data_IF_871290123612
#
_entry.id   IF_871290123612
#
_cell.length_a   1.000
_cell.length_b   1.000
_cell.length_c   1.000
_cell.angle_alpha   90.00
_cell.angle_beta   90.00
_cell.angle_gamma   90.00
#
_symmetry.space_group_name_H-M   'P 1'
#
loop_
_entity.id
_entity.type
_entity.pdbx_description
1 polymer ?
#
# COMPACT_ATOMS: atom_id res chain seq x y z
N UNK A 1 24.88 3.46 -1.18
CA UNK A 1 24.14 2.91 -1.90
C UNK A 1 22.46 3.12 -1.81
N UNK A 2 22.09 3.01 -0.27
CA UNK A 2 20.90 3.27 -0.16
C UNK A 2 20.30 4.98 -0.47
N UNK A 3 21.51 6.19 -0.41
CA UNK A 3 20.86 7.17 -0.33
C UNK A 3 20.79 7.67 -1.51
N UNK A 4 21.91 6.93 -2.33
CA UNK A 4 21.89 6.97 -4.19
C UNK A 4 20.56 6.96 -4.79
N UNK A 5 19.94 5.65 -4.57
CA UNK A 5 18.96 5.02 -4.43
C UNK A 5 17.49 5.86 -4.51
N UNK A 6 17.30 6.12 -3.22
CA UNK A 6 16.55 7.83 -3.04
C UNK A 6 16.52 8.90 -4.25
N UNK A 7 17.88 9.23 -4.04
CA UNK A 7 17.79 10.33 -5.25
C UNK A 7 17.02 9.55 -6.68
N UNK A 8 17.66 8.76 -6.83
CA UNK A 8 17.02 8.18 -8.01
C UNK A 8 15.75 8.10 -8.28
N UNK A 9 14.70 7.44 -7.35
CA UNK A 9 13.17 7.59 -7.23
C UNK A 9 12.84 8.80 -7.19
N UNK A 10 13.24 9.67 -6.67
CA UNK A 10 13.14 11.22 -6.31
C UNK A 10 13.13 11.43 -7.76
N UNK A 11 14.10 11.41 -9.01
CA UNK A 11 14.65 12.34 -10.08
C UNK A 11 13.20 11.72 -10.79
N UNK A 12 13.14 10.00 -10.93
CA UNK A 12 12.31 9.50 -11.71
C UNK A 12 10.86 9.47 -11.49
N UNK A 13 10.13 9.96 -10.11
CA UNK A 13 9.20 10.33 -9.88
C UNK A 13 9.34 11.45 -10.83
N UNK A 14 9.86 12.81 -10.84
CA UNK A 14 9.79 14.03 -10.96
C UNK A 14 9.61 14.12 -12.48
N UNK A 15 10.27 12.73 -12.73
CA UNK A 15 10.17 12.80 -14.51
C UNK A 15 8.91 12.08 -15.17
N UNK A 16 8.75 11.86 -14.35
CA UNK A 16 6.91 11.40 -14.38
C UNK A 16 5.92 12.33 -14.36
N UNK A 17 6.38 13.06 -14.01
CA UNK A 17 4.95 14.41 -13.23
C UNK A 17 5.42 15.06 -14.30
N UNK A 18 6.50 15.47 -15.19
CA UNK A 18 6.71 16.44 -15.86
C UNK A 18 6.27 16.05 -16.90
N UNK A 19 7.10 14.38 -18.06
CA UNK A 19 6.92 14.05 -19.08
C UNK A 19 5.82 13.17 -19.37
N UNK A 20 5.03 13.00 -18.17
CA UNK A 20 3.42 12.59 -19.05
C UNK A 20 3.88 11.33 -19.14
N UNK A 21 2.83 10.55 -20.35
CA UNK A 21 2.78 9.62 -20.34
C UNK A 21 3.86 8.42 -20.78
N UNK A 22 4.38 9.22 -21.95
CA UNK A 22 5.67 8.75 -22.46
C UNK A 22 6.89 8.24 -21.38
N UNK A 23 7.19 9.11 -20.72
CA UNK A 23 8.13 8.96 -20.06
C UNK A 23 7.85 7.90 -18.61
N UNK A 24 6.58 8.10 -18.21
CA UNK A 24 6.31 6.95 -17.18
C UNK A 24 5.96 5.50 -17.41
N UNK A 25 5.94 5.76 -18.82
CA UNK A 25 6.21 4.45 -19.00
C UNK A 25 7.44 3.63 -18.94
N UNK A 26 8.34 4.20 -19.55
CA UNK A 26 9.57 4.13 -20.08
C UNK A 26 9.95 3.85 -18.35
N UNK A 27 10.26 4.70 -17.59
CA UNK A 27 10.40 4.89 -16.39
C UNK A 27 9.95 2.98 -15.40
N UNK A 28 8.56 3.07 -15.63
CA UNK A 28 7.98 1.24 -15.50
C UNK A 28 8.66 0.58 -16.48
N UNK A 29 8.81 0.44 -16.93
CA UNK A 29 9.96 -0.74 -18.11
C UNK A 29 10.64 -0.70 -17.29
N UNK A 30 11.23 0.36 -16.69
CA UNK A 30 13.20 0.07 -16.26
C UNK A 30 13.01 -0.33 -14.69
N UNK A 31 12.31 0.69 -14.42
CA UNK A 31 12.43 0.63 -12.85
C UNK A 31 11.52 -0.69 -12.05
N UNK A 32 10.58 -1.40 -12.27
CA UNK A 32 9.54 -2.20 -12.21
C UNK A 32 10.27 -3.10 -11.16
N UNK A 33 11.30 -4.07 -11.38
CA UNK A 33 12.10 -4.84 -10.62
C UNK A 33 12.67 -4.16 -9.57
N UNK A 34 13.57 -2.85 -9.79
CA UNK A 34 14.00 -2.47 -8.80
C UNK A 34 13.02 -1.30 -7.75
N UNK A 35 11.90 -1.29 -7.96
CA UNK A 35 10.70 -1.06 -7.04
C UNK A 35 10.41 -2.06 -6.08
N UNK A 36 10.33 -3.07 -6.72
CA UNK A 36 10.39 -4.73 -6.28
C UNK A 36 11.27 -4.89 -4.95
N UNK A 37 12.38 -4.73 -6.02
CA UNK A 37 13.67 -5.15 -4.89
C UNK A 37 13.75 -3.95 -3.48
N UNK A 38 13.13 -2.84 -3.68
CA UNK A 38 13.53 -1.63 -2.56
C UNK A 38 12.61 -2.24 -1.78
N UNK A 39 11.77 -2.33 -2.08
CA UNK A 39 10.37 -2.94 -1.14
C UNK A 39 10.77 -3.93 -0.16
N UNK A 40 11.36 -4.93 -1.29
CA UNK A 40 11.51 -6.27 -0.52
C UNK A 40 13.07 -6.14 1.09
N UNK A 41 13.89 -5.40 0.37
CA UNK A 41 15.11 -4.49 0.97
C UNK A 41 14.78 -3.92 1.99
N UNK A 42 13.75 -2.99 1.93
CA UNK A 42 12.74 -1.89 2.94
C UNK A 42 12.57 -3.16 4.08
N UNK A 43 11.67 -4.00 4.06
CA UNK A 43 11.25 -5.00 4.72
C UNK A 43 11.96 -5.87 5.33
N UNK A 44 13.25 -6.07 4.55
CA UNK A 44 14.03 -7.07 5.22
C UNK A 44 14.82 -6.26 6.55
N UNK A 45 15.28 -5.12 6.07
CA UNK A 45 16.00 -4.15 7.16
C UNK A 45 14.62 -3.61 8.37
N UNK A 46 13.62 -3.37 8.16
CA UNK A 46 12.71 -2.90 9.04
C UNK A 46 12.64 -4.34 10.07
N UNK A 47 12.48 -5.69 9.66
CA UNK A 47 12.53 -6.68 10.60
C UNK A 47 13.96 -6.65 11.08
N UNK A 48 14.77 -6.68 10.43
CA UNK A 48 16.08 -6.78 11.20
C UNK A 48 16.68 -5.65 12.36
N UNK A 49 16.15 -4.59 12.34
CA UNK A 49 16.24 -3.52 13.32
C UNK A 49 15.69 -4.17 14.27
N UNK A 50 14.15 -4.32 14.18
CA UNK A 50 13.60 -4.17 16.02
C UNK A 50 14.71 -5.57 16.40
N UNK A 51 14.83 -6.90 15.55
CA UNK A 51 15.56 -8.02 16.33
C UNK A 51 17.14 -7.50 16.98
N UNK A 52 17.70 -6.27 16.74
CA UNK A 52 18.92 -5.73 17.28
C UNK A 52 18.91 -4.74 18.42
N UNK A 53 17.28 -3.90 18.23
CA UNK A 53 17.23 -3.31 19.92
C UNK A 53 16.73 -4.10 20.64
N UNK A 54 16.10 -5.29 20.51
CA UNK A 54 15.69 -6.40 22.00
C UNK A 54 16.84 -6.57 22.62
N UNK A 55 18.43 -6.68 21.80
CA UNK A 55 19.17 -7.51 22.89
C UNK A 55 19.86 -6.11 23.45
N UNK A 56 19.74 -4.80 23.14
CA UNK A 56 20.11 -3.74 23.88
C UNK A 56 19.91 -3.16 24.99
N UNK A 57 18.72 -3.39 25.25
CA UNK A 57 17.49 -2.24 26.47
C UNK A 57 18.94 -3.11 27.66
N UNK A 58 19.49 -2.33 28.05
CA UNK A 58 20.12 -1.92 29.46
C UNK A 58 21.17 -0.40 29.45
N UNK A 59 20.13 0.66 30.07
CA UNK A 59 21.03 1.71 29.78
C UNK A 59 19.76 2.94 29.55
N UNK A 60 18.94 3.49 29.62
CA UNK A 60 18.58 5.21 29.68
C UNK A 60 19.40 5.79 28.97
N UNK A 61 19.32 5.91 27.89
CA UNK A 61 19.17 7.19 26.56
C UNK A 61 18.17 6.63 25.08
N UNK A 62 17.32 7.56 25.94
CA UNK A 62 15.85 7.42 24.61
C UNK A 62 16.52 8.70 23.42
N UNK A 63 17.81 8.23 22.58
CA UNK A 63 18.24 9.24 22.21
C UNK A 63 17.47 9.26 20.87
N UNK A 64 16.87 10.48 20.69
CA UNK A 64 15.82 10.88 19.67
C UNK A 64 16.24 9.92 18.06
N UNK A 65 15.26 8.76 18.21
CA UNK A 65 15.41 7.50 16.71
C UNK A 65 15.79 8.57 15.73
N UNK A 66 16.70 8.58 15.33
CA UNK A 66 16.78 8.99 13.75
C UNK A 66 16.09 8.52 12.78
N UNK A 67 15.59 8.99 11.79
CA UNK A 67 14.94 8.29 10.86
C UNK A 67 15.34 7.36 9.91
N UNK A 68 15.00 6.01 9.72
CA UNK A 68 16.10 4.87 9.38
C UNK A 68 15.94 5.40 7.97
N UNK A 69 16.77 5.18 7.29
CA UNK A 69 17.38 5.21 5.89
C UNK A 69 16.33 4.37 5.03
N UNK A 70 15.93 3.18 5.79
CA UNK A 70 15.29 2.08 5.00
C UNK A 70 13.44 3.00 4.70
N UNK A 71 13.19 3.55 5.43
CA UNK A 71 11.85 4.78 5.50
C UNK A 71 11.83 5.52 4.40
N UNK A 72 12.71 6.67 4.29
CA UNK A 72 13.20 7.59 3.26
C UNK A 72 13.15 6.49 2.03
N UNK A 73 13.85 5.23 2.04
CA UNK A 73 13.66 4.84 0.53
C UNK A 73 12.69 3.99 0.41
N UNK A 74 11.40 3.54 1.55
CA UNK A 74 10.22 3.46 1.03
C UNK A 74 9.06 4.33 0.91
N UNK A 75 9.56 5.47 1.21
CA UNK A 75 8.45 6.50 0.83
C UNK A 75 8.62 7.01 -0.45
N UNK A 76 10.10 7.12 -1.21
CA UNK A 76 10.76 7.25 -2.23
C UNK A 76 9.82 6.41 -3.27
N UNK A 77 9.45 5.60 -2.88
CA UNK A 77 9.48 4.49 -3.92
C UNK A 77 7.94 4.06 -3.88
N UNK A 78 7.28 4.50 -2.92
CA UNK A 78 5.58 5.13 -2.73
C UNK A 78 5.20 5.86 -3.65
N UNK A 79 6.28 7.22 -3.55
CA UNK A 79 5.76 7.90 -4.50
C UNK A 79 6.12 7.99 -5.78
N UNK A 80 7.19 7.18 -6.34
CA UNK A 80 7.87 6.72 -7.57
C UNK A 80 6.23 5.94 -7.92
N UNK A 81 5.74 4.85 -7.32
CA UNK A 81 4.58 3.99 -7.98
C UNK A 81 3.23 4.94 -8.08
N UNK A 82 3.58 6.16 -7.19
CA UNK A 82 1.84 7.23 -7.63
C UNK A 82 2.31 7.87 -8.70
N UNK A 83 3.32 8.32 -8.64
CA UNK A 83 3.65 8.97 -9.90
C UNK A 83 3.79 8.51 -11.31
N UNK A 84 4.28 7.24 -11.43
CA UNK A 84 3.92 6.44 -12.36
C UNK A 84 3.00 5.90 -12.82
N UNK A 85 1.73 5.50 -11.77
CA UNK A 85 0.72 5.18 -12.32
C UNK A 85 -0.51 6.46 -12.96
N UNK A 86 -0.06 7.63 -12.22
CA UNK A 86 -0.85 8.28 -12.61
C UNK A 86 -0.80 8.96 -13.92
N UNK A 87 0.43 8.60 -14.51
CA UNK A 87 0.69 9.34 -15.95
C UNK A 87 0.33 8.29 -17.13
N UNK A 88 0.71 6.40 -16.46
CA UNK A 88 0.96 5.64 -17.66
C UNK A 88 -1.04 4.82 -17.72
N UNK A 89 -1.47 5.61 -19.00
CA UNK A 89 -2.80 4.80 -19.41
C UNK A 89 -2.53 3.82 -19.80
N UNK A 90 -3.81 3.24 -19.53
CA UNK A 90 -4.18 1.70 -19.45
C UNK A 90 -3.78 0.80 -20.92
N UNK A 91 -2.64 1.50 -21.47
CA UNK A 91 -2.69 0.50 -23.33
C UNK A 91 -1.23 0.14 -23.13
N UNK A 92 0.04 1.26 -22.18
CA UNK A 92 1.54 0.70 -22.79
C UNK A 92 2.43 -0.14 -21.87
N UNK A 93 1.85 -1.02 -20.39
CA UNK A 93 2.72 -1.85 -20.44
C UNK A 93 2.06 -3.46 -20.09
N UNK A 94 3.21 -4.06 -20.22
CA UNK A 94 2.41 -5.65 -20.33
C UNK A 94 1.82 -5.78 -18.68
N UNK A 95 0.66 -6.06 -18.73
CA UNK A 95 -0.49 -6.78 -17.52
C UNK A 95 0.44 -6.97 -15.99
N UNK A 96 1.27 -7.82 -16.81
CA UNK A 96 2.31 -8.97 -15.48
C UNK A 96 3.64 -7.41 -14.75
N UNK A 97 4.18 -6.70 -15.66
CA UNK A 97 5.02 -5.40 -15.27
C UNK A 97 3.87 -4.94 -14.10
N UNK A 98 2.44 -4.19 -14.25
CA UNK A 98 1.63 -3.86 -13.87
C UNK A 98 1.08 -4.29 -11.94
N UNK A 99 0.95 -5.87 -12.60
CA UNK A 99 0.40 -6.78 -11.78
C UNK A 99 2.28 -6.99 -10.31
N UNK A 100 2.91 -6.54 -10.51
CA UNK A 100 4.14 -6.76 -9.96
C UNK A 100 4.10 -5.45 -9.32
N UNK A 101 3.98 -4.51 -9.57
CA UNK A 101 3.76 -3.15 -8.68
C UNK A 101 2.70 -3.17 -7.54
N UNK A 102 1.81 -4.01 -7.80
CA UNK A 102 0.45 -4.52 -6.67
C UNK A 102 1.18 -5.06 -6.06
N UNK A 103 1.59 -6.34 -6.35
CA UNK A 103 2.45 -7.07 -5.40
C UNK A 103 3.44 -6.81 -4.56
N UNK A 104 4.12 -5.35 -5.35
CA UNK A 104 5.38 -4.88 -4.42
C UNK A 104 4.75 -4.05 -3.50
N UNK A 105 3.37 -3.28 -3.40
CA UNK A 105 3.05 -2.17 -3.03
C UNK A 105 1.91 -2.72 -1.37
N UNK A 106 1.61 -4.41 -1.97
CA UNK A 106 0.94 -5.18 -0.92
C UNK A 106 1.99 -5.54 0.06
N UNK A 107 3.00 -6.14 -0.35
CA UNK A 107 4.23 -6.45 0.26
C UNK A 107 4.84 -5.43 0.95
N UNK A 108 5.32 -3.95 0.66
CA UNK A 108 5.27 -3.05 1.35
C UNK A 108 4.26 -2.89 2.92
N UNK A 109 3.25 -2.69 2.66
CA UNK A 109 2.27 -3.18 3.88
C UNK A 109 2.96 -3.81 5.30
N UNK A 110 3.03 -5.15 4.63
CA UNK A 110 4.06 -5.84 5.80
C UNK A 110 5.04 -5.23 6.42
N UNK A 111 5.77 -3.98 6.52
CA UNK A 111 6.57 -3.31 6.93
C UNK A 111 5.85 -2.43 7.99
N UNK A 112 4.74 -2.30 7.95
CA UNK A 112 3.63 -0.98 8.64
C UNK A 112 4.14 -1.66 10.13
N UNK A 113 4.22 -2.69 10.98
CA UNK A 113 4.50 -2.81 12.08
C UNK A 113 6.14 -2.38 12.83
N UNK A 114 6.79 -1.88 11.85
CA UNK A 114 7.68 -1.39 11.84
C UNK A 114 8.31 0.15 11.68
N UNK A 115 7.30 0.50 11.15
CA UNK A 115 6.86 2.28 11.36
C UNK A 115 7.08 3.08 12.07
N UNK A 116 7.94 4.08 12.28
CA UNK A 116 8.43 4.41 13.21
C UNK A 116 7.20 5.53 14.14
N UNK A 117 6.85 5.26 15.33
CA UNK A 117 5.42 6.31 15.34
C UNK A 117 5.36 7.58 14.90
N UNK A 118 6.45 8.59 15.10
CA UNK A 118 6.65 10.06 14.82
C UNK A 118 5.92 9.96 13.31
N UNK A 119 6.63 9.10 12.23
CA UNK A 119 6.27 8.92 10.72
C UNK A 119 4.69 8.03 10.30
N UNK A 120 4.32 7.52 11.20
CA UNK A 120 3.14 6.71 10.58
C UNK A 120 2.45 7.13 9.57
N UNK A 121 2.01 8.69 10.47
CA UNK A 121 1.22 9.24 9.78
C UNK A 121 1.47 9.80 8.14
N UNK A 122 2.25 9.81 7.77
CA UNK A 122 3.56 10.01 6.40
C UNK A 122 3.05 8.72 6.17
N UNK A 123 3.71 7.86 6.10
CA UNK A 123 3.63 6.42 5.87
C UNK A 123 2.50 6.26 5.07
N UNK A 124 1.66 6.10 5.97
CA UNK A 124 -0.14 5.65 5.71
C UNK A 124 0.14 7.24 4.62
N UNK A 125 0.07 8.14 4.10
CA UNK A 125 -0.26 8.82 3.15
C UNK A 125 0.06 8.38 2.20
N UNK A 126 1.67 8.04 2.09
CA UNK A 126 1.89 7.62 0.55
C UNK A 126 1.67 6.58 0.51
N UNK A 127 1.71 5.17 1.22
CA UNK A 127 0.56 4.05 1.02
C UNK A 127 -0.55 4.28 0.38
N UNK A 128 -1.23 5.15 0.85
CA UNK A 128 -2.83 5.67 0.17
C UNK A 128 -2.82 6.16 -0.82
N UNK A 129 -2.04 7.42 -1.43
CA UNK A 129 -1.60 7.97 -2.37
C UNK A 129 -1.57 6.76 -3.73
N UNK A 130 -0.22 5.82 -3.04
CA UNK A 130 0.18 4.95 -4.57
C UNK A 130 -0.80 4.01 -4.05
N UNK A 131 -1.99 3.36 -3.80
CA UNK A 131 -2.56 2.41 -4.03
C UNK A 131 -4.14 3.27 -4.93
N UNK A 132 -4.11 4.71 -4.67
CA UNK A 132 -5.31 5.16 -5.21
C UNK A 132 -5.01 5.58 -6.68
N UNK A 133 -3.62 5.69 -6.58
CA UNK A 133 -3.04 5.88 -8.54
C UNK A 133 -3.03 4.53 -9.13
N UNK A 134 -2.81 3.21 -7.97
CA UNK A 134 -3.11 2.20 -8.78
C UNK A 134 -4.58 2.03 -9.21
N UNK A 135 -5.11 2.30 -7.87
CA UNK A 135 -6.85 1.65 -8.26
C UNK A 135 -7.29 2.63 -9.51
N UNK A 136 -6.94 3.88 -9.80
CA UNK A 136 -7.05 5.08 -11.06
C UNK A 136 -6.86 4.38 -11.85
N UNK A 137 -6.11 3.85 -12.66
CA UNK A 137 -4.98 2.86 -13.87
C UNK A 137 -5.72 1.77 -13.85
N UNK A 138 -6.23 0.70 -12.73
CA UNK A 138 -7.06 -0.34 -13.25
C UNK A 138 -7.80 -0.35 -14.39
N UNK A 139 -7.46 -0.93 -15.60
CA UNK A 139 -8.67 -0.46 -16.57
C UNK A 139 -9.73 -1.67 -17.11
N UNK A 140 -9.38 -2.88 -16.40
CA UNK A 140 -10.28 -4.16 -16.59
C UNK A 140 -10.87 -4.54 -14.92
N UNK A 141 -12.21 -5.04 -15.14
CA UNK A 141 -12.45 -6.22 -13.58
C UNK A 141 -11.54 -7.17 -13.15
N UNK A 142 -10.74 -7.50 -14.00
CA UNK A 142 -9.83 -8.31 -13.52
C UNK A 142 -8.58 -7.96 -12.62
N UNK A 143 -8.18 -6.52 -12.61
CA UNK A 143 -7.58 -5.55 -12.44
C UNK A 143 -7.52 -5.04 -11.38
N UNK A 144 -8.91 -4.82 -11.00
CA UNK A 144 -9.74 -4.23 -9.87
C UNK A 144 -9.89 -5.21 -8.40
N UNK A 145 -9.64 -6.24 -9.34
CA UNK A 145 -10.31 -7.83 -8.16
C UNK A 145 -8.79 -8.16 -7.84
N UNK A 146 -7.69 -8.41 -8.71
CA UNK A 146 -6.51 -8.78 -8.48
C UNK A 146 -5.98 -7.33 -7.74
N UNK A 147 -5.99 -6.26 -7.38
CA UNK A 147 -6.07 -5.28 -6.59
C UNK A 147 -6.14 -5.64 -5.32
N UNK A 148 -7.52 -5.41 -4.76
CA UNK A 148 -8.28 -5.35 -4.03
C UNK A 148 -8.24 -7.03 -3.28
N UNK A 149 -8.11 -8.39 -3.99
CA UNK A 149 -7.47 -9.33 -3.25
C UNK A 149 -6.17 -9.30 -2.73
N UNK A 150 -5.06 -8.43 -3.85
CA UNK A 150 -3.62 -8.69 -3.10
C UNK A 150 -3.69 -7.50 -1.75
N UNK A 151 -4.30 -6.72 -1.93
CA UNK A 151 -4.21 -5.36 -1.00
C UNK A 151 -4.92 -6.18 0.70
N UNK A 152 -6.22 -6.86 0.13
CA UNK A 152 -6.79 -7.40 1.61
C UNK A 152 -6.15 -9.13 2.11
N UNK A 153 -5.52 -9.28 1.15
CA UNK A 153 -5.24 -11.08 1.55
C UNK A 153 -4.55 -10.45 2.64
N UNK A 154 -3.17 -9.75 2.77
CA UNK A 154 -2.39 -9.86 4.38
C UNK A 154 -3.26 -9.64 5.33
N UNK A 155 -4.37 -8.99 5.12
CA UNK A 155 -5.59 -8.91 6.40
C UNK A 155 -5.28 -10.15 6.84
N UNK A 156 -5.96 -11.56 6.52
CA UNK A 156 -6.01 -12.09 6.81
C UNK A 156 -4.52 -13.30 7.28
N UNK A 157 -3.50 -13.35 6.83
CA UNK A 157 -2.44 -13.63 7.09
C UNK A 157 -1.54 -13.21 8.02
N UNK A 158 -1.70 -11.60 8.48
CA UNK A 158 -0.85 -11.30 9.49
C UNK A 158 -1.07 -11.06 10.02
N UNK A 159 -0.53 -11.32 11.79
CA UNK A 159 -0.91 -11.14 13.21
C UNK A 159 -1.20 -9.68 13.42
N UNK A 160 -0.45 -8.92 12.83
CA UNK A 160 -0.23 -7.72 13.13
C UNK A 160 -1.34 -6.48 13.08
N UNK A 161 -1.97 -6.31 13.92
CA UNK A 161 -3.16 -5.41 13.77
C UNK A 161 -2.49 -4.20 12.67
N UNK A 162 -1.29 -3.69 13.22
CA UNK A 162 -0.47 -2.60 12.55
C UNK A 162 -0.31 -2.36 11.02
N UNK A 163 -0.52 -3.54 10.44
CA UNK A 163 -0.74 -4.18 9.06
C UNK A 163 -2.00 -4.23 8.65
N UNK A 164 -2.72 -4.63 9.25
CA UNK A 164 -4.62 -4.75 9.07
C UNK A 164 -4.51 -3.44 8.65
N UNK A 165 -4.50 -2.84 9.83
CA UNK A 165 -4.65 -0.89 10.05
C UNK A 165 -4.62 -0.32 8.75
N UNK A 166 -3.19 -0.65 8.43
CA UNK A 166 -2.11 0.89 7.20
C UNK A 166 -3.19 0.09 5.98
N UNK A 167 -3.54 -1.57 5.77
CA UNK A 167 -4.11 -1.65 4.53
C UNK A 167 -5.51 -1.62 4.23
N UNK A 168 -6.26 -1.25 5.51
CA UNK A 168 -7.45 -1.17 5.53
C UNK A 168 -7.69 0.88 5.50
N UNK A 169 -7.22 0.95 5.83
CA UNK A 169 -6.61 2.55 5.61
C UNK A 169 -6.59 2.89 4.12
N UNK A 170 -5.57 2.42 3.73
CA UNK A 170 -5.66 2.28 2.49
C UNK A 170 -6.63 1.97 0.98
N UNK A 171 -7.34 1.01 1.40
CA UNK A 171 -8.22 0.84 0.74
C UNK A 171 -9.57 1.65 1.59
N UNK A 172 -9.14 1.73 2.54
CA UNK A 172 -11.02 2.63 2.65
C UNK A 172 -10.54 4.37 1.80
N UNK A 173 -9.65 4.48 1.44
CA UNK A 173 -8.87 5.84 0.65
C UNK A 173 -9.15 5.32 -0.49
N UNK A 174 -8.81 4.56 -1.09
CA UNK A 174 -9.06 4.11 -2.62
C UNK A 174 -10.79 3.86 -3.00
N UNK A 175 -11.39 3.82 -2.05
CA UNK A 175 -13.11 3.75 -2.19
C UNK A 175 -13.33 5.02 -2.40
N UNK A 176 -13.39 6.10 -1.51
CA UNK A 176 -13.45 7.40 -1.75
C UNK A 176 -12.75 7.84 -2.55
N UNK A 177 -11.74 7.44 -2.97
CA UNK A 177 -11.08 8.61 -4.27
C UNK A 177 -11.54 8.02 -5.36
N UNK A 178 -11.77 6.24 -5.40
CA UNK A 178 -12.19 6.24 -7.05
C UNK A 178 -13.69 5.45 -7.24
N UNK A 179 -14.17 4.82 -6.04
CA UNK A 179 -15.89 4.56 -6.19
C UNK A 179 -16.41 3.75 -6.89
N UNK A 180 -17.12 3.62 -7.82
CA UNK A 180 -17.92 3.22 -8.45
C UNK A 180 -16.91 1.98 -9.47
N UNK A 181 -16.26 2.34 -10.46
CA UNK A 181 -15.21 1.29 -10.86
C UNK A 181 -14.74 0.27 -9.91
N UNK A 182 -14.69 0.37 -8.62
CA UNK A 182 -14.33 -0.69 -7.58
C UNK A 182 -15.45 -1.82 -7.51
N UNK A 183 -16.84 -1.71 -7.87
CA UNK A 183 -17.55 -2.31 -7.50
C UNK A 183 -18.02 -3.89 -7.92
N UNK A 184 -17.05 -4.12 -8.83
CA UNK A 184 -16.89 -5.37 -9.72
C UNK A 184 -16.05 -6.13 -8.66
N UNK A 185 -15.61 -5.20 -7.93
CA UNK A 185 -14.91 -6.10 -6.87
C UNK A 185 -14.96 -6.41 -5.25
N UNK A 186 -16.51 -6.25 -5.28
CA UNK A 186 -17.26 -6.47 -4.22
C UNK A 186 -17.01 -7.22 -3.62
N UNK A 187 -17.34 -8.56 -4.32
CA UNK A 187 -17.11 -10.16 -3.79
C UNK A 187 -16.10 -10.29 -3.25
N UNK A 188 -14.52 -9.61 -3.58
CA UNK A 188 -13.06 -9.56 -2.89
C UNK A 188 -13.39 -9.01 -1.39
N UNK A 189 -13.76 -7.92 -1.36
CA UNK A 189 -14.03 -7.09 -0.28
C UNK A 189 -14.97 -7.82 1.07
N UNK A 190 -16.03 -8.68 0.38
CA UNK A 190 -16.99 -9.40 1.34
C UNK A 190 -16.15 -10.43 2.25
N UNK A 191 -15.62 -11.19 1.25
CA UNK A 191 -14.82 -12.25 1.72
C UNK A 191 -13.86 -11.90 2.46
N UNK A 192 -13.35 -11.07 2.76
CA UNK A 192 -12.07 -10.28 4.01
C UNK A 192 -12.67 -9.66 5.25
N UNK A 193 -14.25 -9.01 4.59
CA UNK A 193 -14.66 -8.23 5.51
C UNK A 193 -15.35 -9.00 6.94
N UNK A 194 -15.87 -9.93 6.36
CA UNK A 194 -16.72 -11.27 7.28
C UNK A 194 -15.84 -11.34 8.41
N UNK A 195 -14.59 -12.06 8.03
CA UNK A 195 -13.16 -12.77 8.90
C UNK A 195 -13.14 -11.74 9.48
N UNK A 196 -13.01 -9.82 9.31
CA UNK A 196 -12.04 -9.14 9.71
C UNK A 196 -13.03 -8.03 10.61
N UNK A 197 -14.73 -8.18 10.73
CA UNK A 197 -15.25 -7.83 11.56
C UNK A 197 -15.19 -8.89 13.13
N UNK A 198 -14.79 -10.21 12.99
CA UNK A 198 -14.94 -11.26 13.74
C UNK A 198 -12.98 -10.97 14.35
N UNK A 199 -12.32 -9.52 14.30
CA UNK A 199 -10.75 -9.50 14.84
C UNK A 199 -11.09 -9.31 16.13
N UNK A 200 -9.73 -10.17 17.21
CA UNK A 200 -9.78 -9.84 18.13
C UNK A 200 -9.33 -8.15 18.73
N UNK A 201 -9.00 -7.44 17.52
CA UNK A 201 -8.68 -6.03 17.94
C UNK A 201 -9.53 -5.35 17.39
N UNK A 202 -10.38 -4.70 18.44
CA UNK A 202 -11.58 -4.02 18.40
C UNK A 202 -10.87 -2.43 17.21
N UNK A 203 -9.90 -1.98 17.08
CA UNK A 203 -9.60 -0.96 16.21
C UNK A 203 -9.55 -1.59 14.65
N UNK A 204 -9.18 -3.06 14.61
CA UNK A 204 -9.25 -3.37 12.93
C UNK A 204 -10.91 -3.81 12.57
N UNK A 205 -11.25 -4.10 13.57
CA UNK A 205 -13.01 -3.94 13.85
C UNK A 205 -13.41 -2.84 13.18
N UNK A 206 -13.38 -1.94 13.82
CA UNK A 206 -13.69 -0.41 13.61
C UNK A 206 -13.03 0.20 12.32
N UNK A 207 -12.14 0.20 12.02
CA UNK A 207 -11.45 0.14 10.27
C UNK A 207 -12.34 -0.67 9.18
N UNK A 208 -12.67 -1.86 9.25
CA UNK A 208 -13.09 -2.88 8.74
C UNK A 208 -14.72 -2.18 8.32
N UNK A 209 -15.67 -1.52 9.47
CA UNK A 209 -16.49 -0.63 9.50
C UNK A 209 -16.92 0.16 8.90
N UNK A 210 -15.70 1.15 8.81
CA UNK A 210 -15.62 1.97 8.13
C UNK A 210 -15.17 2.22 6.61
N UNK A 211 -14.08 1.19 6.36
CA UNK A 211 -13.99 0.55 4.71
C UNK A 211 -15.31 0.17 4.47
N UNK A 212 -16.31 -0.33 4.67
CA UNK A 212 -17.81 -0.83 4.34
C UNK A 212 -18.53 0.65 4.09
N UNK A 213 -18.65 1.00 5.45
CA UNK A 213 -19.35 2.29 5.24
C UNK A 213 -19.30 2.94 3.90
N UNK A 214 -17.90 3.12 3.35
CA UNK A 214 -18.16 4.21 2.11
C UNK A 214 -17.86 2.55 0.67
N UNK A 215 -18.07 1.52 1.06
CA UNK A 215 -18.24 0.78 -0.21
C UNK A 215 -19.82 0.92 -0.32
N UNK A 216 -21.07 1.28 1.11
CA UNK A 216 -22.25 0.74 1.04
C UNK A 216 -22.53 2.30 0.74
N UNK A 217 -21.76 3.46 0.53
CA UNK A 217 -21.95 4.93 -0.01
C UNK A 217 -21.78 4.76 -1.63
N UNK A 218 -21.03 4.24 -1.96
CA UNK A 218 -20.91 3.79 -3.27
C UNK A 218 -21.88 2.68 -3.94
N UNK A 219 -22.08 1.55 -3.39
CA UNK A 219 -23.13 0.38 -4.44
C UNK A 219 -24.58 0.60 -3.71
N UNK A 220 -25.18 1.83 -2.71
CA UNK A 220 -26.39 2.12 -1.98
C UNK A 220 -27.20 0.76 -1.60
N UNK A 221 -26.31 -0.31 -1.16
CA UNK A 221 -26.45 -1.23 -0.83
C UNK A 221 -26.10 -1.96 0.86
N UNK A 222 -26.82 -2.54 1.61
CA UNK A 222 -26.09 -2.55 3.09
C UNK A 222 -25.64 -3.83 2.87
N UNK A 223 -23.97 -3.71 2.95
CA UNK A 223 -23.10 -4.97 2.51
C UNK A 223 -23.19 -6.02 4.44
N UNK A 224 -23.17 -4.96 5.06
CA UNK A 224 -23.21 -5.35 6.64
C UNK A 224 -24.47 -6.62 6.77
N UNK A 225 -25.68 -6.12 6.40
CA UNK A 225 -26.78 -7.04 6.18
C UNK A 225 -26.59 -8.57 5.45
N UNK A 226 -26.27 -8.31 4.38
CA UNK A 226 -25.35 -9.40 3.24
C UNK A 226 -24.48 -10.56 3.93
N UNK A 227 -23.59 -9.98 4.96
CA UNK A 227 -22.43 -10.66 5.71
C UNK A 227 -22.91 -11.73 7.10
N UNK A 228 -23.87 -10.99 7.69
CA UNK A 228 -25.16 -11.22 8.67
C UNK A 228 -25.94 -12.69 8.50
N UNK A 229 -26.11 -12.44 7.30
CA UNK A 229 -27.54 -13.18 6.29
C UNK A 229 -26.78 -14.83 5.99
#
# INVERSE_FOLDING_TARGET
>A
KAPQTAIWLTLAAELCNRGGQEIGVAVLQLMSGEILEVFTKCNEQASASKKSSKKRKSGEEAAQESRPWWFDLMQEALNLVAAVSNVTAEVSSDGETFEAIIDAVANCSASAKYWPPAYTAEAQSALSLAVIAIGKRCATDNQVKYLLSDLLRPCRMEPSAQVKLALLRAVTELWKAVGGPLLVGMSEVSVYAGELLEDENAEVERATRLMLAEVEAVSGESLLEKLHA
#
